data_IF_203030094309
#
_entry.id   IF_203030094309
#
_cell.length_a   1.000
_cell.length_b   1.000
_cell.length_c   1.000
_cell.angle_alpha   90.00
_cell.angle_beta   90.00
_cell.angle_gamma   90.00
#
_symmetry.space_group_name_H-M   'P 1'
#
loop_
_entity.id
_entity.type
_entity.pdbx_description
1 polymer ?
#
# COMPACT_ATOMS: atom_id res chain seq x y z
N UNK A 1 -15.31 -33.46 62.21
CA UNK A 1 -16.11 -33.93 60.68
C UNK A 1 -14.96 -33.17 59.52
N UNK A 2 -14.05 -33.75 58.87
CA UNK A 2 -12.91 -33.09 57.85
C UNK A 2 -14.04 -32.92 56.48
N UNK A 3 -14.53 -31.59 56.00
CA UNK A 3 -15.37 -31.98 54.68
C UNK A 3 -14.09 -31.62 53.34
N UNK A 4 -13.96 -32.74 52.73
CA UNK A 4 -13.77 -32.24 51.42
C UNK A 4 -14.37 -31.82 50.25
N UNK A 5 -13.70 -30.43 49.91
CA UNK A 5 -14.62 -30.12 49.18
C UNK A 5 -14.27 -30.53 47.65
N UNK A 6 -14.31 -31.41 46.37
CA UNK A 6 -14.21 -31.21 45.60
C UNK A 6 -13.97 -30.31 44.62
N UNK A 7 -13.74 -29.43 43.48
CA UNK A 7 -14.14 -29.07 42.77
C UNK A 7 -13.81 -29.55 41.21
N UNK A 8 -15.05 -29.60 40.78
CA UNK A 8 -15.50 -30.17 39.26
C UNK A 8 -15.09 -28.98 38.61
N UNK A 9 -13.35 -29.45 37.75
CA UNK A 9 -13.48 -28.09 37.05
C UNK A 9 -14.28 -28.99 35.50
N UNK A 10 -15.43 -27.92 34.98
CA UNK A 10 -15.96 -28.78 33.74
C UNK A 10 -14.92 -27.84 32.62
N UNK A 11 -14.54 -28.39 31.92
CA UNK A 11 -13.42 -28.55 30.66
C UNK A 11 -14.62 -28.50 29.48
N UNK A 12 -15.08 -27.08 29.43
CA UNK A 12 -15.62 -27.05 28.11
C UNK A 12 -14.62 -26.85 27.17
N UNK A 13 -14.53 -27.80 26.08
CA UNK A 13 -13.67 -28.42 24.77
C UNK A 13 -15.25 -27.27 24.01
N UNK A 14 -14.65 -25.69 23.44
CA UNK A 14 -15.05 -25.01 22.91
C UNK A 14 -14.37 -25.70 21.19
N UNK A 15 -15.80 -26.45 20.75
CA UNK A 15 -15.04 -26.62 19.18
C UNK A 15 -15.08 -25.58 18.76
N UNK A 16 -13.31 -25.37 17.60
CA UNK A 16 -13.76 -24.33 16.57
C UNK A 16 -14.29 -24.45 15.64
N UNK A 17 -15.93 -23.89 15.95
CA UNK A 17 -16.38 -23.79 14.06
C UNK A 17 -15.93 -22.01 13.98
N UNK A 18 -15.12 -21.74 13.31
CA UNK A 18 -15.22 -21.17 12.52
C UNK A 18 -14.21 -20.64 11.20
N UNK A 19 -15.11 -20.30 9.98
CA UNK A 19 -13.97 -20.10 8.93
C UNK A 19 -13.17 -20.25 8.05
N UNK A 20 -12.88 -21.41 7.68
CA UNK A 20 -12.47 -21.49 6.41
C UNK A 20 -12.57 -20.16 4.89
N UNK A 21 -11.95 -19.50 5.35
CA UNK A 21 -12.04 -18.44 4.02
C UNK A 21 -10.36 -18.81 2.77
N UNK A 22 -10.87 -19.39 1.84
CA UNK A 22 -10.40 -20.23 0.54
C UNK A 22 -9.47 -19.13 -0.24
N UNK A 23 -8.35 -20.28 -0.63
CA UNK A 23 -7.99 -21.86 -0.46
C UNK A 23 -6.46 -21.31 0.31
N UNK A 24 -6.46 -22.46 1.08
CA UNK A 24 -4.59 -22.51 1.82
C UNK A 24 -4.61 -23.40 0.63
N UNK A 25 -3.59 -22.77 -0.42
CA UNK A 25 -3.14 -23.47 -1.21
C UNK A 25 -1.69 -24.05 -1.22
N UNK A 26 -1.36 -23.93 0.16
CA UNK A 26 0.07 -25.11 0.63
C UNK A 26 -0.17 -26.62 0.45
N UNK A 27 -1.39 -26.91 0.90
CA UNK A 27 -2.24 -28.30 0.72
C UNK A 27 -2.31 -29.25 -0.81
N UNK A 28 -2.16 -28.31 -1.98
CA UNK A 28 -2.67 -28.99 -3.36
C UNK A 28 -1.03 -29.21 -3.43
N UNK A 29 -0.49 -30.65 -4.09
CA UNK A 29 0.85 -30.63 -4.50
C UNK A 29 1.36 -30.18 -5.72
N UNK A 30 2.46 -29.65 -6.10
CA UNK A 30 2.85 -28.76 -6.87
C UNK A 30 2.47 -29.42 -8.28
N UNK A 31 2.49 -30.56 -8.59
CA UNK A 31 1.63 -31.13 -9.89
C UNK A 31 0.19 -31.45 -9.76
N UNK A 32 -0.46 -30.42 -8.72
CA UNK A 32 -2.17 -30.03 -9.01
C UNK A 32 -2.78 -29.20 -8.73
N UNK A 33 -1.97 -28.15 -8.76
CA UNK A 33 -1.92 -26.75 -8.95
C UNK A 33 -1.83 -26.19 -10.49
N UNK A 34 -3.39 -26.22 -10.86
CA UNK A 34 -3.69 -26.17 -12.12
C UNK A 34 -2.75 -24.73 -13.09
N UNK A 35 -2.66 -24.61 -14.24
CA UNK A 35 -1.53 -23.65 -14.90
C UNK A 35 -2.58 -22.81 -14.97
N UNK A 36 -3.49 -22.34 -13.95
CA UNK A 36 -4.48 -21.17 -13.82
C UNK A 36 -3.67 -19.98 -13.35
N UNK A 37 -3.96 -18.69 -13.43
CA UNK A 37 -3.68 -17.39 -12.69
C UNK A 37 -4.98 -17.43 -11.48
N UNK A 38 -4.42 -16.91 -10.66
CA UNK A 38 -5.47 -15.58 -9.77
C UNK A 38 -6.82 -15.74 -10.82
N UNK A 39 -6.69 -14.85 -11.74
CA UNK A 39 -7.50 -14.35 -12.76
C UNK A 39 -9.02 -15.33 -12.78
N UNK A 40 -8.13 -16.87 -12.94
CA UNK A 40 -9.52 -17.20 -13.51
C UNK A 40 -10.54 -17.63 -12.69
N UNK A 41 -9.89 -17.33 -11.25
CA UNK A 41 -11.46 -17.46 -9.53
C UNK A 41 -12.21 -16.24 -10.12
N UNK A 42 -11.69 -15.01 -10.49
CA UNK A 42 -12.33 -13.76 -10.90
C UNK A 42 -13.35 -13.33 -12.18
N UNK A 43 -12.43 -14.38 -13.17
CA UNK A 43 -13.09 -13.97 -14.91
C UNK A 43 -14.49 -14.23 -14.98
N UNK A 44 -15.25 -14.64 -13.84
CA UNK A 44 -16.41 -15.13 -14.22
C UNK A 44 -17.36 -13.99 -13.67
N UNK A 45 -16.35 -12.77 -13.36
CA UNK A 45 -17.27 -11.84 -12.61
C UNK A 45 -17.24 -10.80 -13.69
N UNK A 46 -16.71 -10.83 -14.60
CA UNK A 46 -16.10 -9.89 -16.10
C UNK A 46 -17.49 -9.42 -16.80
N UNK A 47 -17.71 -7.98 -16.48
CA UNK A 47 -19.00 -7.64 -16.89
C UNK A 47 -19.76 -7.21 -16.27
N UNK A 48 -19.84 -7.53 -15.09
CA UNK A 48 -21.14 -7.76 -13.84
C UNK A 48 -21.27 -6.44 -13.73
N UNK A 49 -22.44 -6.29 -13.78
CA UNK A 49 -22.91 -4.66 -13.21
C UNK A 49 -24.44 -4.89 -12.45
N UNK A 50 -24.52 -3.55 -12.08
CA UNK A 50 -26.21 -3.70 -11.44
C UNK A 50 -27.19 -4.29 -11.68
N UNK A 51 -28.10 -4.85 -11.24
CA UNK A 51 -29.37 -6.00 -11.08
C UNK A 51 -29.19 -7.65 -11.95
N UNK A 52 -27.53 -7.87 -11.82
CA UNK A 52 -27.43 -9.03 -12.15
C UNK A 52 -26.90 -10.19 -10.94
N UNK A 53 -26.92 -11.13 -11.32
CA UNK A 53 -27.02 -12.66 -10.16
C UNK A 53 -25.59 -13.06 -10.54
N UNK A 54 -24.34 -13.06 -9.66
CA UNK A 54 -23.19 -14.32 -10.16
C UNK A 54 -23.12 -14.24 -9.22
N UNK A 55 -22.34 -16.15 -9.14
CA UNK A 55 -22.44 -16.57 -7.93
C UNK A 55 -20.48 -16.25 -7.29
N UNK A 56 -20.63 -15.89 -6.20
CA UNK A 56 -19.73 -15.57 -5.29
C UNK A 56 -19.46 -14.21 -5.40
N UNK A 57 -20.39 -13.09 -6.26
CA UNK A 57 -20.02 -12.07 -5.52
C UNK A 57 -20.70 -11.63 -4.07
N UNK A 58 -21.34 -12.13 -3.46
CA UNK A 58 -20.95 -12.38 -2.31
C UNK A 58 -19.71 -12.20 -1.12
N UNK A 59 -19.35 -12.88 -1.47
CA UNK A 59 -17.32 -13.24 -0.78
C UNK A 59 -16.64 -11.74 -1.94
N UNK A 60 -17.17 -11.14 -3.03
CA UNK A 60 -16.81 -10.30 -3.57
C UNK A 60 -16.50 -8.91 -2.52
N UNK A 61 -18.03 -8.99 -2.21
CA UNK A 61 -18.71 -7.62 -1.26
C UNK A 61 -17.75 -8.00 0.24
N UNK A 62 -17.15 -9.10 0.95
CA UNK A 62 -16.20 -9.37 1.78
C UNK A 62 -15.40 -8.19 1.76
N UNK A 63 -14.62 -8.52 0.50
CA UNK A 63 -13.43 -7.79 0.43
C UNK A 63 -13.52 -6.61 0.39
N UNK A 64 -14.85 -6.30 -0.70
CA UNK A 64 -15.04 -4.55 -0.26
C UNK A 64 -15.32 -3.80 0.91
N UNK A 65 -15.97 -4.85 1.64
CA UNK A 65 -16.24 -4.45 3.48
C UNK A 65 -14.54 -4.33 3.81
N UNK A 66 -14.28 -5.39 3.90
CA UNK A 66 -12.50 -5.69 4.28
C UNK A 66 -11.88 -4.14 4.13
N UNK A 67 -11.72 -3.76 3.00
CA UNK A 67 -11.04 -2.51 2.42
C UNK A 67 -11.96 -1.52 2.60
N UNK A 68 -12.87 -1.37 3.13
CA UNK A 68 -13.71 -0.38 3.74
C UNK A 68 -15.14 0.37 2.69
N UNK A 69 -14.65 -0.20 1.57
CA UNK A 69 -15.62 0.31 0.65
C UNK A 69 -16.89 -0.08 0.64
N UNK A 70 -17.58 -0.96 1.51
CA UNK A 70 -19.03 -1.47 2.23
C UNK A 70 -18.76 -1.30 3.67
N UNK A 71 -19.74 -0.51 4.09
CA UNK A 71 -19.90 -0.42 5.62
C UNK A 71 -20.21 -1.79 6.19
N UNK A 72 -18.89 -1.67 7.51
CA UNK A 72 -19.29 -2.70 8.65
C UNK A 72 -20.44 -2.52 9.24
N UNK A 73 -21.44 -2.03 8.75
CA UNK A 73 -22.92 -1.95 10.07
C UNK A 73 -23.96 -2.46 8.85
N UNK A 74 -23.20 -2.54 7.74
CA UNK A 74 -24.03 -3.50 5.94
C UNK A 74 -23.88 -4.96 6.61
N UNK A 75 -24.93 -5.55 6.67
CA UNK A 75 -24.99 -7.27 6.88
C UNK A 75 -24.15 -8.17 6.45
N UNK A 76 -23.62 -8.88 7.40
CA UNK A 76 -22.54 -9.55 7.05
C UNK A 76 -22.54 -10.81 5.79
N UNK A 77 -24.09 -11.22 6.06
CA UNK A 77 -24.43 -12.11 5.04
C UNK A 77 -25.41 -11.41 3.37
N UNK A 78 -24.03 -11.07 3.05
CA UNK A 78 -23.68 -10.64 1.87
C UNK A 78 -24.62 -11.41 0.80
N UNK A 79 -25.16 -11.12 -0.43
CA UNK A 79 -25.72 -11.97 -1.37
C UNK A 79 -25.50 -11.39 -2.30
N UNK A 80 -25.47 -12.87 -3.66
CA UNK A 80 -24.50 -13.01 -4.72
C UNK A 80 -25.36 -11.74 -5.76
N UNK A 81 -26.38 -10.91 -5.27
CA UNK A 81 -26.76 -9.96 -6.80
C UNK A 81 -26.07 -8.73 -6.32
N UNK A 82 -25.74 -8.36 -7.42
CA UNK A 82 -24.74 -7.07 -7.62
C UNK A 82 -26.19 -5.57 -7.50
N UNK A 83 -26.22 -5.56 -6.26
CA UNK A 83 -26.77 -4.15 -5.89
C UNK A 83 -25.92 -2.75 -5.67
N UNK A 84 -26.78 -2.01 -5.22
CA UNK A 84 -26.38 -0.70 -5.07
C UNK A 84 -25.46 -0.32 -4.08
N UNK A 85 -24.72 -1.88 -2.82
CA UNK A 85 -24.24 -1.26 -2.48
C UNK A 85 -22.83 -1.72 -3.13
N UNK A 86 -22.75 -3.12 -3.64
CA UNK A 86 -21.73 -3.28 -4.87
C UNK A 86 -21.60 -2.25 -6.37
N UNK A 87 -22.30 -1.44 -5.74
CA UNK A 87 -22.22 -0.58 -7.14
C UNK A 87 -21.60 0.66 -7.19
N UNK A 88 -21.48 1.00 -5.64
CA UNK A 88 -21.02 1.82 -5.05
C UNK A 88 -19.77 1.57 -4.73
N UNK A 89 -19.49 1.01 -4.15
CA UNK A 89 -18.15 0.21 -3.66
C UNK A 89 -17.43 0.02 -4.37
N UNK A 90 -18.17 -0.38 -6.04
CA UNK A 90 -17.11 -0.51 -6.82
C UNK A 90 -16.37 0.75 -7.67
N UNK A 91 -17.45 1.82 -7.70
CA UNK A 91 -17.22 3.14 -8.02
C UNK A 91 -16.30 3.63 -7.46
N UNK A 92 -16.49 3.57 -6.22
CA UNK A 92 -14.99 4.03 -5.29
C UNK A 92 -13.62 3.67 -4.99
N UNK A 93 -14.10 2.16 -5.68
CA UNK A 93 -12.51 1.43 -5.64
C UNK A 93 -11.71 2.03 -6.86
N UNK A 94 -13.05 2.00 -8.24
CA UNK A 94 -12.27 2.38 -9.34
C UNK A 94 -11.40 4.02 -9.43
N UNK A 95 -12.31 5.08 -8.51
CA UNK A 95 -11.84 6.46 -7.91
C UNK A 95 -10.60 6.25 -7.39
N UNK A 96 -10.61 5.40 -6.37
CA UNK A 96 -9.34 5.56 -5.60
C UNK A 96 -8.04 4.79 -6.14
N UNK A 97 -7.76 3.83 -7.33
CA UNK A 97 -7.03 3.43 -8.11
C UNK A 97 -7.05 3.72 -9.94
N UNK A 98 -7.18 5.15 -9.58
CA UNK A 98 -7.46 6.35 -10.58
C UNK A 98 -8.01 5.19 -11.80
N UNK A 99 -8.91 4.02 -12.18
CA UNK A 99 -9.56 3.30 -13.00
C UNK A 99 -10.83 4.16 -13.58
N UNK A 100 -11.00 3.87 -14.94
CA UNK A 100 -12.33 4.36 -15.03
C UNK A 100 -13.50 3.86 -14.36
N UNK A 101 -14.29 5.09 -14.11
CA UNK A 101 -15.32 5.25 -12.78
C UNK A 101 -16.59 4.61 -13.70
N UNK A 102 -16.54 3.43 -13.91
CA UNK A 102 -17.91 2.11 -14.44
C UNK A 102 -18.92 2.41 -13.61
N UNK A 103 -18.67 1.73 -12.59
CA UNK A 103 -19.67 0.76 -11.17
C UNK A 103 -19.96 -0.50 -11.83
N UNK A 104 -19.08 -1.35 -13.11
CA UNK A 104 -18.84 -2.58 -13.35
C UNK A 104 -17.96 -3.11 -13.17
N UNK A 105 -17.68 -4.73 -12.94
CA UNK A 105 -16.41 -5.19 -12.83
C UNK A 105 -15.70 -5.41 -14.30
N UNK A 106 -15.63 -4.29 -15.18
CA UNK A 106 -14.42 -4.43 -16.30
C UNK A 106 -13.08 -4.89 -15.90
N UNK A 107 -12.86 -5.06 -16.83
CA UNK A 107 -11.24 -5.85 -17.45
C UNK A 107 -10.22 -5.42 -16.63
N UNK A 108 -10.58 -3.86 -16.43
CA UNK A 108 -9.12 -3.15 -15.53
C UNK A 108 -9.31 -3.59 -14.23
N UNK A 109 -10.66 -3.17 -13.41
CA UNK A 109 -11.06 -3.51 -12.16
C UNK A 109 -10.65 -4.45 -11.61
N UNK A 110 -11.07 -5.24 -12.36
CA UNK A 110 -10.83 -7.00 -12.51
C UNK A 110 -9.13 -7.38 -12.12
N UNK A 111 -8.66 -6.73 -13.48
CA UNK A 111 -7.40 -6.85 -13.23
C UNK A 111 -6.28 -6.26 -11.65
N UNK A 112 -7.06 -5.41 -11.57
CA UNK A 112 -6.35 -4.71 -10.32
C UNK A 112 -7.02 -5.04 -8.92
N UNK A 113 -8.35 -5.55 -8.75
CA UNK A 113 -8.46 -6.27 -7.86
C UNK A 113 -7.74 -7.48 -6.87
N UNK A 114 -7.34 -8.31 -8.07
CA UNK A 114 -6.47 -9.50 -8.35
C UNK A 114 -5.02 -9.46 -7.47
N UNK A 115 -4.46 -8.07 -7.52
CA UNK A 115 -3.29 -7.80 -7.22
C UNK A 115 -2.96 -8.08 -5.74
N UNK A 116 -1.88 -8.48 -5.38
CA UNK A 116 -1.58 -8.47 -4.18
C UNK A 116 -1.68 -7.30 -3.27
N UNK A 117 -1.88 -6.67 -2.18
CA UNK A 117 -1.80 -5.40 -1.71
C UNK A 117 -1.92 -5.37 -0.05
N UNK A 118 -1.67 -4.16 0.80
CA UNK A 118 -1.50 -4.03 2.22
C UNK A 118 -3.06 -4.46 2.28
N UNK A 119 -3.08 -5.31 3.64
CA UNK A 119 -4.02 -5.75 4.64
C UNK A 119 -5.04 -4.12 5.28
N UNK A 120 -3.85 -2.72 5.40
CA UNK A 120 -5.38 -1.64 5.83
C UNK A 120 -6.28 -1.16 4.88
N UNK A 121 -7.21 -0.65 5.36
CA UNK A 121 -8.58 0.06 4.40
C UNK A 121 -8.22 1.38 4.08
N UNK A 122 -8.56 1.01 2.51
CA UNK A 122 -8.62 2.84 1.86
C UNK A 122 -9.34 3.64 1.89
N UNK A 123 -10.56 2.95 2.88
CA UNK A 123 -11.84 3.94 3.38
C UNK A 123 -11.98 3.81 4.45
N UNK A 124 -12.31 4.86 5.68
CA UNK A 124 -12.30 4.80 6.92
C UNK A 124 -13.82 5.80 7.16
N UNK A 125 -14.63 5.31 7.80
CA UNK A 125 -15.96 5.93 8.17
C UNK A 125 -16.36 6.45 7.27
N UNK A 126 -16.56 5.61 5.92
CA UNK A 126 -17.41 5.93 4.82
C UNK A 126 -16.68 7.77 3.68
N UNK A 127 -15.48 7.84 4.48
CA UNK A 127 -14.41 8.95 3.91
C UNK A 127 -12.89 7.91 3.31
N UNK A 128 -12.64 8.16 2.15
CA UNK A 128 -11.59 7.65 1.03
C UNK A 128 -10.63 8.56 1.98
N UNK A 129 -9.98 7.53 2.43
CA UNK A 129 -8.02 8.31 2.82
C UNK A 129 -7.38 8.61 1.53
N UNK A 130 -7.50 7.74 0.65
CA UNK A 130 -6.93 8.14 -1.20
C UNK A 130 -7.48 9.40 -1.39
N UNK A 131 -6.80 10.09 -2.36
CA UNK A 131 -7.52 11.44 -3.09
C UNK A 131 -8.05 12.42 -2.20
N UNK A 132 -6.72 12.66 -0.95
CA UNK A 132 -6.96 13.87 -0.32
C UNK A 132 -7.14 14.97 -0.76
N UNK A 133 -6.24 15.25 -1.86
CA UNK A 133 -6.16 16.46 -2.65
C UNK A 133 -6.69 16.85 -3.50
N UNK A 134 -8.10 17.26 -3.40
CA UNK A 134 -9.45 18.10 -3.53
C UNK A 134 -9.46 18.84 -2.64
N UNK A 135 -8.99 19.63 -2.10
CA UNK A 135 -9.38 21.00 -1.72
C UNK A 135 -9.94 22.17 -3.02
N UNK A 136 -11.58 22.58 -2.90
CA UNK A 136 -12.10 23.60 -3.68
C UNK A 136 -11.27 24.86 -3.57
N UNK A 137 -10.16 25.26 -3.60
CA UNK A 137 -9.42 26.10 -3.91
C UNK A 137 -9.02 26.72 -5.32
N UNK A 138 -8.90 28.31 -5.58
CA UNK A 138 -9.23 28.54 -7.06
C UNK A 138 -7.67 29.26 -6.92
N UNK A 139 -6.58 28.35 -6.89
CA UNK A 139 -5.23 28.18 -7.43
C UNK A 139 -4.99 27.83 -9.02
N UNK A 140 -3.88 28.71 -9.53
CA UNK A 140 -3.63 28.50 -10.81
C UNK A 140 -2.73 27.27 -11.14
N UNK A 141 -2.36 26.66 -10.57
CA UNK A 141 -1.20 25.70 -10.17
C UNK A 141 -1.79 24.52 -9.24
N UNK A 142 -2.54 23.19 -9.84
CA UNK A 142 -3.04 22.36 -9.01
C UNK A 142 -2.10 20.81 -8.74
N UNK A 143 -0.77 21.16 -7.95
CA UNK A 143 -0.46 19.91 -7.34
C UNK A 143 -1.17 19.19 -6.69
N UNK A 144 -1.87 18.47 -7.15
CA UNK A 144 -3.20 17.28 -6.52
C UNK A 144 -1.99 16.35 -5.69
N UNK A 145 -2.11 16.46 -3.86
CA UNK A 145 -1.56 15.70 -3.39
C UNK A 145 -2.22 14.56 -3.11
N UNK A 146 -1.45 13.70 -3.58
CA UNK A 146 -1.95 12.18 -3.60
C UNK A 146 -1.92 11.16 -2.42
N UNK A 147 -1.02 11.30 -1.04
CA UNK A 147 -0.81 11.11 -0.11
C UNK A 147 -1.95 11.41 0.82
N UNK A 148 -1.86 10.47 1.75
CA UNK A 148 -3.30 10.49 2.87
C UNK A 148 -2.96 10.50 4.13
N UNK A 149 -3.61 10.08 4.98
CA UNK A 149 -3.46 10.44 6.32
C UNK A 149 -4.86 9.30 6.68
N UNK A 150 -4.50 8.47 8.52
CA UNK A 150 -5.44 7.81 8.96
C UNK A 150 -6.49 8.66 9.36
N UNK A 151 -7.65 8.53 9.94
CA UNK A 151 -8.27 9.45 10.87
C UNK A 151 -7.59 9.64 11.81
N UNK A 152 -7.87 11.62 12.14
CA UNK A 152 -7.17 11.97 13.64
C UNK A 152 -5.81 12.37 12.84
N UNK A 153 -5.29 12.12 11.81
CA UNK A 153 -3.85 12.45 11.47
C UNK A 153 -2.59 11.73 12.45
N UNK A 154 -2.39 10.67 12.53
CA UNK A 154 -1.85 10.25 14.11
C UNK A 154 -0.47 10.47 13.73
N UNK A 155 0.50 10.88 14.90
CA UNK A 155 1.90 10.87 14.91
C UNK A 155 2.10 9.83 15.72
N UNK A 156 3.23 10.00 16.15
CA UNK A 156 4.38 9.61 17.56
C UNK A 156 4.33 10.87 18.10
N UNK A 157 4.49 10.98 19.80
CA UNK A 157 4.79 12.24 19.91
C UNK A 157 5.55 13.22 19.98
N UNK A 158 5.81 14.43 19.29
CA UNK A 158 6.40 15.12 19.15
C UNK A 158 8.22 15.16 20.09
N UNK A 159 7.86 14.85 21.45
CA UNK A 159 8.98 14.63 22.14
C UNK A 159 9.63 13.25 22.01
N UNK A 160 9.20 12.35 21.44
CA UNK A 160 9.63 11.19 20.84
C UNK A 160 10.03 11.30 19.25
N UNK A 161 11.56 11.44 19.19
CA UNK A 161 12.38 11.14 17.86
C UNK A 161 13.01 9.79 18.07
N UNK A 162 13.28 9.20 19.00
CA UNK A 162 13.60 7.67 18.71
C UNK A 162 12.26 6.70 19.01
N UNK A 163 12.48 6.41 18.01
CA UNK A 163 11.64 4.84 17.85
C UNK A 163 12.69 3.38 18.28
N UNK A 164 12.10 2.65 18.76
CA UNK A 164 12.47 1.85 19.10
C UNK A 164 11.81 -0.01 18.28
N UNK A 165 12.71 -0.71 17.61
CA UNK A 165 11.58 -2.09 16.79
C UNK A 165 12.27 -3.43 17.34
N UNK A 166 11.74 -4.06 17.42
CA UNK A 166 11.94 -5.40 17.97
C UNK A 166 11.03 -6.56 17.21
N UNK A 167 11.40 -7.33 17.42
CA UNK A 167 10.85 -8.93 16.47
C UNK A 167 10.36 -9.90 17.17
N UNK A 168 9.17 -10.48 16.80
CA UNK A 168 8.80 -11.21 17.88
C UNK A 168 9.91 -12.78 17.66
N UNK A 169 10.18 -13.05 19.17
CA UNK A 169 11.63 -13.72 18.68
C UNK A 169 10.83 -15.15 18.45
N UNK A 170 9.67 -15.77 18.37
CA UNK A 170 9.38 -17.06 18.34
C UNK A 170 9.30 -17.19 16.47
N UNK A 171 9.28 -16.32 15.49
CA UNK A 171 9.45 -15.74 14.27
C UNK A 171 11.09 -16.17 13.98
N UNK A 172 12.04 -15.99 14.56
CA UNK A 172 13.45 -16.84 14.45
C UNK A 172 14.09 -15.91 13.20
N UNK A 173 13.71 -14.75 13.00
CA UNK A 173 14.48 -13.92 11.97
C UNK A 173 15.90 -14.42 11.79
N UNK A 174 16.39 -14.29 10.48
CA UNK A 174 17.60 -14.49 9.96
C UNK A 174 18.24 -13.10 10.35
N UNK A 175 19.59 -12.78 10.65
CA UNK A 175 20.18 -11.12 10.51
C UNK A 175 19.75 -10.68 9.39
N UNK A 176 20.06 -11.63 8.31
CA UNK A 176 19.62 -11.22 6.93
C UNK A 176 18.80 -10.55 6.76
N UNK A 177 17.29 -11.06 7.10
CA UNK A 177 16.13 -10.49 7.13
C UNK A 177 15.92 -9.16 8.13
N UNK A 178 16.67 -8.92 9.24
CA UNK A 178 16.63 -7.95 10.06
C UNK A 178 17.29 -6.29 9.50
N UNK A 179 18.55 -6.98 8.69
CA UNK A 179 19.07 -5.89 8.03
C UNK A 179 18.11 -5.03 7.14
N UNK A 180 17.57 -6.24 6.44
CA UNK A 180 16.66 -5.42 5.26
C UNK A 180 15.38 -4.75 6.28
N UNK A 181 15.07 -5.16 7.32
CA UNK A 181 14.40 -4.07 7.98
C UNK A 181 15.07 -2.70 8.80
N UNK A 182 16.61 -2.73 9.07
CA UNK A 182 17.06 -1.59 8.67
C UNK A 182 17.43 -0.44 7.96
N UNK A 183 17.35 -1.61 7.12
CA UNK A 183 17.21 -0.10 5.69
C UNK A 183 15.88 0.20 5.37
N UNK A 184 14.60 -0.41 5.54
CA UNK A 184 13.71 0.05 5.23
C UNK A 184 13.51 1.53 6.06
N UNK A 185 13.86 1.27 7.63
CA UNK A 185 13.78 2.32 8.47
C UNK A 185 14.61 3.14 8.07
N UNK A 186 15.90 3.04 7.24
CA UNK A 186 17.11 4.26 7.31
C UNK A 186 16.31 5.10 6.48
N UNK A 187 15.47 4.45 5.07
CA UNK A 187 14.96 5.59 4.10
C UNK A 187 14.19 6.39 4.65
N UNK A 188 13.10 6.02 5.47
CA UNK A 188 11.87 7.07 6.29
C UNK A 188 12.94 7.68 7.38
N UNK A 189 14.61 7.62 7.63
CA UNK A 189 15.02 8.67 8.96
C UNK A 189 15.44 9.52 8.03
N UNK A 190 16.49 9.02 7.01
CA UNK A 190 16.84 10.12 5.80
C UNK A 190 16.00 11.37 5.13
N UNK A 191 14.39 11.13 5.40
CA UNK A 191 13.94 12.43 5.13
C UNK A 191 12.37 12.90 6.18
N UNK A 192 12.65 12.20 7.25
CA UNK A 192 12.15 12.70 8.44
C UNK A 192 13.27 13.08 9.55
N UNK A 193 12.81 13.66 10.81
CA UNK A 193 13.61 14.15 12.31
C UNK A 193 13.80 12.63 12.96
N UNK A 194 12.90 11.59 12.24
CA UNK A 194 12.74 10.47 13.28
C UNK A 194 14.30 9.72 12.97
N UNK A 195 14.52 8.81 14.44
CA UNK A 195 15.54 8.19 14.17
C UNK A 195 15.24 6.17 14.76
N UNK A 196 15.29 5.29 14.38
CA UNK A 196 14.74 3.89 14.59
C UNK A 196 16.00 2.75 14.97
N UNK A 197 15.87 2.55 16.70
CA UNK A 197 16.81 1.25 16.80
C UNK A 197 15.92 0.48 17.52
N UNK A 198 16.92 -0.82 16.73
CA UNK A 198 16.52 -2.10 16.93
C UNK A 198 16.59 -2.46 18.41
N UNK A 199 15.82 -3.29 19.07
CA UNK A 199 16.19 -3.77 20.35
C UNK A 199 15.61 -4.93 20.80
N UNK A 200 16.30 -5.85 21.64
CA UNK A 200 16.14 -6.85 22.11
C UNK A 200 14.85 -7.13 23.04
N UNK A 201 14.00 -5.84 23.37
CA UNK A 201 12.73 -5.99 24.26
C UNK A 201 11.69 -5.80 23.88
N UNK A 202 11.17 -7.07 22.94
CA UNK A 202 9.84 -6.93 22.06
C UNK A 202 8.83 -6.19 22.15
N UNK A 203 8.51 -6.66 24.20
CA UNK A 203 7.47 -6.69 25.01
C UNK A 203 7.44 -4.12 25.40
N UNK A 204 8.67 -3.99 24.79
CA UNK A 204 9.14 -2.43 25.27
C UNK A 204 9.67 -1.85 24.47
N UNK A 205 9.53 -2.44 22.92
CA UNK A 205 9.98 -1.90 21.91
C UNK A 205 8.30 -0.91 21.42
N UNK A 206 8.48 0.51 20.84
CA UNK A 206 7.53 1.51 20.33
C UNK A 206 7.08 0.41 19.20
N UNK A 207 7.84 0.24 18.26
CA UNK A 207 7.46 -0.43 17.32
C UNK A 207 7.59 -2.53 17.19
N UNK A 208 6.40 -3.14 17.20
CA UNK A 208 6.57 -4.90 17.41
C UNK A 208 6.38 -5.34 16.20
N UNK A 209 7.26 -5.73 15.36
CA UNK A 209 7.13 -6.71 14.14
C UNK A 209 7.41 -8.34 14.09
N UNK A 210 5.88 -9.21 13.72
CA UNK A 210 5.70 -10.25 13.34
C UNK A 210 5.62 -10.85 12.02
N UNK A 211 6.11 -11.89 12.02
CA UNK A 211 5.34 -12.93 10.82
C UNK A 211 3.95 -13.72 11.57
N UNK A 212 3.02 -13.75 11.07
CA UNK A 212 1.85 -14.48 11.64
C UNK A 212 1.14 -14.95 10.04
N UNK A 213 0.15 -16.09 10.45
CA UNK A 213 -0.40 -16.90 9.59
C UNK A 213 -2.11 -16.71 9.93
N UNK A 214 -3.38 -16.59 8.89
CA UNK A 214 -4.43 -17.03 9.52
C UNK A 214 -4.92 -16.18 10.37
N UNK A 215 -5.63 -16.25 11.32
CA UNK A 215 -6.10 -15.67 12.20
C UNK A 215 -4.81 -15.50 13.31
N UNK A 216 -4.84 -14.89 14.25
CA UNK A 216 -3.87 -14.15 14.54
C UNK A 216 -4.11 -13.08 15.72
N UNK A 217 -5.67 -12.84 16.26
CA UNK A 217 -5.91 -12.60 17.31
C UNK A 217 -5.73 -11.14 17.90
N UNK A 218 -5.43 -9.99 16.28
CA UNK A 218 -5.65 -8.80 16.18
C UNK A 218 -7.30 -8.36 15.43
N UNK A 219 -8.14 -9.52 14.95
CA UNK A 219 -9.34 -9.00 14.00
C UNK A 219 -9.16 -9.12 12.88
N UNK A 220 -8.06 -9.02 12.38
CA UNK A 220 -7.38 -8.93 10.49
C UNK A 220 -6.49 -10.52 10.34
N UNK A 221 -7.42 -11.27 10.18
CA UNK A 221 -7.02 -12.54 9.74
C UNK A 221 -5.78 -12.73 8.42
N UNK A 222 -4.72 -12.88 8.13
CA UNK A 222 -4.49 -13.33 7.03
C UNK A 222 -4.91 -14.69 6.17
N UNK A 223 -4.90 -14.14 4.79
CA UNK A 223 -5.51 -15.31 3.35
C UNK A 223 -4.46 -16.38 2.87
N UNK A 224 -3.61 -15.98 3.15
CA UNK A 224 -2.57 -16.90 2.97
C UNK A 224 -1.45 -16.58 1.92
N UNK A 225 -1.32 -17.41 0.37
CA UNK A 225 -0.22 -16.88 -0.61
C UNK A 225 -1.36 -15.45 -1.31
N UNK A 226 -0.80 -14.64 -1.74
CA UNK A 226 -1.04 -14.00 -2.24
C UNK A 226 -2.56 -13.12 -1.61
N UNK A 227 -2.71 -12.03 -1.99
CA UNK A 227 -4.02 -11.50 -1.30
C UNK A 227 -3.47 -10.15 -0.62
N UNK A 228 -3.85 -10.58 0.88
CA UNK A 228 -3.53 -9.46 2.18
C UNK A 228 -1.34 -10.01 2.15
N UNK A 229 -0.60 -8.99 2.28
CA UNK A 229 0.83 -8.95 2.28
C UNK A 229 0.68 -8.89 3.58
N UNK A 230 0.64 -7.98 4.51
CA UNK A 230 0.98 -7.50 5.37
C UNK A 230 -0.23 -6.23 6.39
N UNK A 231 -0.20 -6.20 7.10
CA UNK A 231 -0.75 -4.31 7.82
C UNK A 231 0.04 -3.97 8.64
N UNK A 232 -0.09 -3.07 9.39
CA UNK A 232 0.26 -2.16 10.23
C UNK A 232 -0.79 -1.38 10.71
N UNK A 233 -0.44 -1.10 11.95
CA UNK A 233 -1.06 0.06 13.09
C UNK A 233 -0.61 1.35 13.24
N UNK A 234 -1.47 2.36 12.93
CA UNK A 234 -0.64 3.55 12.87
C UNK A 234 -0.64 4.29 14.48
N UNK A 235 0.48 5.35 14.79
CA UNK A 235 0.98 5.86 16.15
C UNK A 235 -0.49 6.15 17.02
N UNK A 236 -0.12 5.66 18.51
CA UNK A 236 1.35 5.22 18.87
C UNK A 236 1.03 3.83 19.40
N UNK A 237 0.27 2.89 18.46
CA UNK A 237 -0.01 1.30 18.92
C UNK A 237 1.30 0.72 18.11
N UNK A 238 1.43 0.70 17.21
CA UNK A 238 2.98 0.64 16.57
C UNK A 238 3.05 -1.04 16.30
N UNK A 239 1.94 -1.64 15.81
CA UNK A 239 2.25 -3.47 15.35
C UNK A 239 2.27 -3.71 14.03
N UNK A 240 3.21 -4.43 13.30
CA UNK A 240 3.45 -4.37 12.22
C UNK A 240 3.54 -6.12 11.84
N UNK A 241 2.27 -6.29 11.18
CA UNK A 241 2.18 -7.68 10.55
C UNK A 241 2.54 -8.35 9.61
N UNK A 242 3.23 -9.18 9.12
CA UNK A 242 3.29 -9.50 8.39
C UNK A 242 2.75 -10.80 7.37
N UNK A 243 1.89 -11.37 6.10
CA UNK A 243 1.36 -12.88 6.40
C UNK A 243 3.24 -13.81 6.37
N UNK A 244 2.89 -14.72 6.98
CA UNK A 244 3.81 -15.50 7.39
C UNK A 244 3.85 -16.78 6.04
N UNK A 245 2.91 -16.84 5.23
CA UNK A 245 2.03 -17.85 4.30
C UNK A 245 2.39 -17.37 2.71
N UNK A 246 3.19 -15.96 2.42
CA UNK A 246 3.62 -15.51 1.38
C UNK A 246 5.24 -16.04 0.82
N UNK A 247 5.06 -15.96 -0.27
CA UNK A 247 6.51 -16.25 -0.62
C UNK A 247 7.30 -15.42 -0.97
N UNK A 248 7.95 -14.63 0.58
CA UNK A 248 9.18 -13.90 0.28
C UNK A 248 10.23 -13.17 -0.11
N UNK A 249 10.89 -12.41 -1.41
CA UNK A 249 11.91 -12.57 -1.69
C UNK A 249 12.82 -11.27 -1.08
N UNK A 250 13.98 -11.54 -1.39
CA UNK A 250 14.65 -10.14 -0.48
C UNK A 250 15.63 -9.91 -2.06
N UNK A 251 15.76 -8.69 -1.69
CA UNK A 251 16.47 -7.86 -2.42
C UNK A 251 16.66 -8.10 -4.13
N UNK A 252 15.14 -8.14 -4.41
CA UNK A 252 14.70 -8.50 -5.77
C UNK A 252 15.11 -9.79 -6.52
N UNK A 253 16.05 -11.00 -5.67
CA UNK A 253 15.92 -12.02 -5.64
C UNK A 253 14.35 -13.06 -6.50
N UNK A 254 14.10 -12.97 -7.47
CA UNK A 254 12.59 -13.13 -8.25
C UNK A 254 13.39 -14.62 -9.30
N UNK A 255 14.98 -14.75 -9.01
CA UNK A 255 14.75 -16.01 -9.81
C UNK A 255 14.89 -17.36 -9.12
N UNK A 256 15.15 -17.55 -8.21
CA UNK A 256 14.91 -18.58 -7.52
C UNK A 256 13.16 -18.79 -7.00
N UNK A 257 12.62 -17.76 -6.95
CA UNK A 257 10.93 -18.16 -6.17
C UNK A 257 10.01 -18.51 -7.41
N UNK A 258 9.09 -18.69 -6.86
CA UNK A 258 7.39 -18.91 -8.10
C UNK A 258 7.51 -17.35 -8.77
N UNK A 259 7.80 -16.67 -9.86
CA UNK A 259 8.08 -15.68 -10.60
C UNK A 259 6.36 -15.20 -10.07
N UNK A 260 5.35 -15.91 -10.06
CA UNK A 260 4.19 -15.87 -10.43
C UNK A 260 3.33 -15.61 -8.80
N UNK A 261 3.95 -15.76 -7.81
CA UNK A 261 3.27 -15.44 -6.55
C UNK A 261 4.82 -14.75 -5.24
N UNK A 262 5.88 -14.68 -6.11
CA UNK A 262 7.20 -13.98 -5.39
C UNK A 262 6.85 -12.31 -4.98
N UNK A 263 6.83 -12.23 -3.42
CA UNK A 263 7.31 -10.93 -3.14
C UNK A 263 8.13 -10.27 -2.79
N UNK A 264 8.35 -8.93 -3.37
CA UNK A 264 9.52 -8.05 -2.21
C UNK A 264 9.33 -7.80 -1.53
N UNK A 265 10.17 -8.54 -0.19
CA UNK A 265 9.68 -8.36 1.55
C UNK A 265 10.36 -6.64 1.70
N UNK A 266 11.51 -6.13 1.11
CA UNK A 266 11.58 -4.61 1.29
C UNK A 266 10.51 -3.73 1.02
N UNK A 267 9.55 -3.97 -0.17
CA UNK A 267 9.23 -3.35 -0.74
C UNK A 267 7.74 -3.04 0.00
N UNK A 268 7.45 -4.16 0.77
CA UNK A 268 6.53 -4.21 1.88
C UNK A 268 6.64 -3.53 2.69
N UNK A 269 8.08 -3.82 3.45
CA UNK A 269 8.43 -3.17 4.68
C UNK A 269 8.56 -1.51 4.52
N UNK A 270 8.93 -1.18 3.37
CA UNK A 270 9.00 0.10 3.23
C UNK A 270 7.27 0.56 3.43
N UNK A 271 6.34 -0.09 2.97
CA UNK A 271 5.03 0.44 2.71
C UNK A 271 4.73 0.70 4.15
N UNK A 272 4.40 -0.32 4.61
CA UNK A 272 4.24 -0.61 6.28
C UNK A 272 4.95 -0.18 6.98
N UNK A 273 6.23 0.71 7.15
CA UNK A 273 6.38 1.61 8.04
C UNK A 273 5.76 3.11 7.66
N UNK A 274 5.94 3.14 6.62
CA UNK A 274 4.39 4.52 5.82
C UNK A 274 3.30 4.45 7.00
N UNK A 275 2.67 3.80 7.33
CA UNK A 275 1.69 3.56 8.07
C UNK A 275 2.15 3.67 9.30
N UNK A 276 2.74 2.75 10.01
CA UNK A 276 3.67 3.22 11.54
C UNK A 276 3.97 4.44 11.77
N UNK A 277 4.13 5.29 10.57
CA UNK A 277 4.16 6.52 11.34
C UNK A 277 3.06 7.66 10.41
N UNK A 278 1.90 6.91 10.41
CA UNK A 278 0.64 7.22 10.27
C UNK A 278 0.12 7.95 8.96
N UNK A 279 0.99 7.63 8.14
CA UNK A 279 0.11 8.04 6.49
C UNK A 279 -0.58 6.87 6.33
N UNK A 280 -1.70 7.20 5.72
CA UNK A 280 -2.61 6.12 4.78
C UNK A 280 -2.00 6.11 3.42
N UNK A 281 -2.98 5.16 2.72
CA UNK A 281 -2.65 5.03 1.09
C UNK A 281 -2.37 6.63 0.39
N UNK A 282 -1.73 6.03 -0.63
CA UNK A 282 -1.74 6.90 -1.84
C UNK A 282 -2.47 6.32 -3.06
N UNK A 283 -3.01 7.68 -3.88
CA UNK A 283 -3.57 7.38 -5.25
C UNK A 283 -2.42 7.21 -6.14
N UNK A 284 -1.22 7.77 -5.82
CA UNK A 284 -0.41 7.46 -6.58
C UNK A 284 0.58 6.65 -6.77
N UNK A 285 -0.12 5.46 -7.83
CA UNK A 285 0.56 4.32 -8.34
C UNK A 285 2.44 3.96 -8.41
N UNK A 286 2.69 4.89 -8.37
CA UNK A 286 4.43 5.03 -7.91
C UNK A 286 4.69 5.06 -6.71
N UNK A 287 3.76 5.71 -5.77
CA UNK A 287 4.06 6.28 -4.34
C UNK A 287 4.45 4.63 -3.19
N UNK A 288 5.11 5.13 -2.52
CA UNK A 288 5.46 3.35 -2.34
C UNK A 288 3.82 3.20 -1.14
N UNK A 289 3.25 4.34 -0.31
CA UNK A 289 2.53 3.86 -0.01
C UNK A 289 1.33 3.86 -0.86
N UNK A 290 1.47 3.02 -2.29
CA UNK A 290 0.32 2.33 -3.17
C UNK A 290 -0.36 1.02 -2.77
N UNK A 291 -1.44 1.04 -2.52
CA UNK A 291 -1.85 -0.32 -1.75
C UNK A 291 -1.38 -1.27 -2.42
N UNK A 292 -1.11 -1.48 -3.82
CA UNK A 292 -0.95 -2.89 -4.38
C UNK A 292 0.22 -2.60 -4.86
N UNK A 293 0.87 -4.48 -5.16
CA UNK A 293 2.52 -4.31 -5.64
C UNK A 293 2.13 -5.81 -6.21
N UNK A 294 2.82 -5.78 -7.67
CA UNK A 294 2.84 -6.62 -8.62
C UNK A 294 3.62 -7.72 -8.18
N UNK A 295 3.43 -9.30 -8.45
CA UNK A 295 4.39 -10.10 -8.52
C UNK A 295 5.69 -9.92 -9.16
N UNK A 296 6.88 -10.07 -8.78
CA UNK A 296 7.65 -9.84 -9.46
C UNK A 296 8.52 -8.44 -8.91
N UNK A 297 7.95 -7.47 -8.38
CA UNK A 297 8.04 -6.24 -8.81
C UNK A 297 8.44 -5.71 -7.57
N UNK A 298 10.15 -4.60 -7.78
CA UNK A 298 10.33 -4.24 -6.48
C UNK A 298 10.63 -2.83 -6.45
N UNK A 299 9.83 -2.29 -5.55
CA UNK A 299 9.81 -0.97 -5.23
C UNK A 299 10.20 -0.21 -3.47
N UNK A 300 11.09 0.48 -3.76
CA UNK A 300 11.82 1.04 -2.44
C UNK A 300 12.21 2.27 -2.37
N UNK A 301 12.31 2.96 -3.44
CA UNK A 301 12.24 4.29 -2.95
C UNK A 301 11.46 4.84 -2.81
N UNK A 302 11.15 6.43 -1.93
CA UNK A 302 10.04 7.09 -1.74
C UNK A 302 10.34 8.12 -2.76
N UNK A 303 8.65 8.44 -3.59
CA UNK A 303 8.60 9.42 -4.44
C UNK A 303 8.22 10.85 -3.08
N UNK A 304 8.16 11.59 -4.30
CA UNK A 304 8.02 12.86 -3.59
C UNK A 304 6.81 13.30 -3.15
N UNK A 305 5.53 11.91 -3.54
CA UNK A 305 4.38 12.18 -2.55
C UNK A 305 4.57 11.82 -0.97
N UNK A 306 5.09 10.63 -1.12
CA UNK A 306 5.57 9.91 -0.38
C UNK A 306 6.13 10.74 1.13
N UNK A 307 7.04 11.53 0.65
CA UNK A 307 8.50 12.61 1.35
C UNK A 307 6.71 13.53 1.47
N UNK A 308 6.93 14.44 0.71
CA UNK A 308 5.57 15.59 0.88
C UNK A 308 4.83 15.28 2.02
N UNK A 309 4.00 13.86 1.56
CA UNK A 309 3.42 13.32 2.93
C UNK A 309 3.94 13.35 4.47
N UNK A 310 4.89 12.54 4.42
CA UNK A 310 5.83 12.35 5.81
C UNK A 310 6.07 13.68 6.56
N UNK A 311 6.66 14.70 5.35
CA UNK A 311 7.02 15.94 6.17
C UNK A 311 5.54 16.39 6.68
N UNK A 312 4.31 16.50 6.27
CA UNK A 312 3.79 16.99 6.86
C UNK A 312 3.26 16.31 8.60
N UNK A 313 3.70 15.57 8.90
CA UNK A 313 3.90 14.72 10.07
C UNK A 313 4.79 15.34 11.39
N UNK A 314 6.25 15.00 10.27
CA UNK A 314 7.52 15.29 11.02
C UNK A 314 8.17 16.29 10.64
N UNK A 315 8.04 16.96 9.71
CA UNK A 315 8.69 18.13 9.26
C UNK A 315 9.74 17.48 8.39
N UNK A 316 10.96 18.41 8.01
CA UNK A 316 11.84 17.78 6.95
C UNK A 316 13.31 16.92 7.85
N UNK A 317 13.98 16.35 7.11
CA UNK A 317 15.34 15.90 8.03
C UNK A 317 16.23 16.72 8.19
N UNK A 318 16.76 16.83 9.33
CA UNK A 318 18.08 17.54 9.90
C UNK A 318 19.24 17.51 9.26
N UNK A 319 19.35 16.51 8.61
CA UNK A 319 20.50 15.89 7.92
C UNK A 319 20.17 16.46 7.07
N UNK A 320 21.65 17.92 6.54
CA UNK A 320 22.20 18.87 5.30
C UNK A 320 22.58 18.21 4.82
N UNK A 321 22.67 16.56 3.90
CA UNK A 321 22.91 16.00 2.47
C UNK A 321 21.65 15.72 1.98
N UNK A 322 20.20 15.82 2.46
CA UNK A 322 19.24 15.95 1.05
C UNK A 322 18.63 17.27 1.27
N UNK A 323 19.82 17.55 -0.10
CA UNK A 323 19.61 18.81 -1.05
C UNK A 323 17.80 18.50 -1.36
N UNK A 324 16.69 19.27 -1.32
CA UNK A 324 15.74 19.53 -1.68
C UNK A 324 15.70 19.09 -3.62
N UNK A 325 14.92 18.09 -4.35
CA UNK A 325 15.19 18.46 -5.20
C UNK A 325 14.40 19.27 -5.65
N UNK A 326 15.37 20.35 -6.29
CA UNK A 326 14.28 21.34 -7.18
C UNK A 326 13.65 21.07 -7.87
N UNK A 327 12.48 21.75 -7.70
CA UNK A 327 10.96 21.82 -8.56
C UNK A 327 11.41 21.99 -10.10
N UNK A 328 12.27 21.18 -10.91
CA UNK A 328 12.17 21.77 -12.14
C UNK A 328 10.89 21.11 -13.15
N UNK A 329 9.90 22.41 -13.41
CA UNK A 329 8.75 21.62 -14.44
C UNK A 329 9.65 21.02 -15.64
N UNK A 330 9.54 19.65 -15.65
CA UNK A 330 9.91 19.24 -16.65
C UNK A 330 8.95 19.21 -17.96
N UNK A 331 8.85 20.28 -18.86
CA UNK A 331 7.93 20.26 -20.45
C UNK A 331 8.60 19.15 -21.09
N UNK A 332 8.22 18.06 -21.09
CA UNK A 332 8.18 17.03 -22.40
C UNK A 332 7.27 17.08 -23.30
N UNK A 333 7.45 17.81 -24.09
CA UNK A 333 6.37 17.67 -24.94
C UNK A 333 7.56 16.67 -26.51
N UNK A 334 7.15 15.39 -26.34
CA UNK A 334 8.18 14.61 -26.79
C UNK A 334 6.71 14.98 -28.36
N UNK A 335 6.90 15.77 -29.58
CA UNK A 335 6.42 15.46 -31.09
C UNK A 335 7.02 14.40 -31.53
N UNK A 336 6.02 12.90 -32.04
CA UNK A 336 6.44 12.41 -33.18
C UNK A 336 6.85 13.58 -34.70
N UNK A 337 7.89 12.71 -35.14
CA UNK A 337 8.53 12.96 -36.17
C UNK A 337 7.80 13.05 -37.75
N UNK A 338 7.12 13.74 -38.00
CA UNK A 338 7.30 14.03 -39.94
C UNK A 338 8.38 14.73 -40.51
N UNK A 339 9.33 14.16 -41.09
CA UNK A 339 10.18 14.97 -42.36
C UNK A 339 9.35 15.61 -43.09
N UNK A 340 9.79 16.99 -43.16
CA UNK A 340 10.00 17.54 -44.87
C UNK A 340 10.56 19.47 -44.65
N UNK A 341 11.65 18.79 -45.57
CA UNK A 341 12.12 20.04 -46.26
C UNK A 341 12.53 21.45 -45.31
N UNK A 342 13.84 21.80 -44.71
CA UNK A 342 14.40 22.84 -45.61
C UNK A 342 13.85 24.27 -46.07
N UNK A 343 14.11 25.30 -45.29
CA UNK A 343 14.43 26.54 -45.05
C UNK A 343 14.50 27.77 -44.31
N UNK A 344 15.41 28.35 -44.13
CA UNK A 344 15.62 29.61 -42.92
C UNK A 344 16.68 30.14 -44.12
N UNK A 345 16.27 31.50 -44.23
CA UNK A 345 17.46 32.76 -44.83
C UNK A 345 17.72 33.43 -43.95
N UNK A 346 18.87 33.43 -43.75
CA UNK A 346 19.89 34.09 -43.01
C UNK A 346 19.18 35.78 -42.39
N UNK A 347 19.21 36.02 -41.65
CA UNK A 347 19.32 37.81 -40.87
C UNK A 347 20.66 38.16 -40.38
N UNK A 348 20.94 38.83 -41.05
CA UNK A 348 22.49 39.95 -40.41
C UNK A 348 22.37 40.96 -39.43
N UNK A 349 23.09 40.62 -38.43
CA UNK A 349 23.30 42.20 -37.83
C UNK A 349 24.14 42.78 -38.35
N UNK A 350 24.11 43.72 -38.02
CA UNK A 350 24.95 45.14 -38.04
C UNK A 350 25.51 46.05 -37.00
N UNK A 351 26.70 45.79 -36.60
CA UNK A 351 26.99 46.62 -35.65
C UNK A 351 27.17 48.75 -35.89
N UNK A 352 26.75 48.66 -34.46
CA UNK A 352 26.77 50.09 -34.16
C UNK A 352 28.00 50.66 -34.64
N UNK A 353 28.13 52.32 -35.04
CA UNK A 353 28.67 53.41 -34.33
C UNK A 353 29.97 54.57 -35.06
N UNK A 354 29.47 55.54 -35.54
CA UNK A 354 30.61 56.98 -35.11
C UNK A 354 31.14 57.16 -36.23
N UNK A 355 30.49 58.70 -36.46
CA UNK A 355 31.28 59.59 -37.66
C UNK A 355 32.20 60.52 -36.79
N UNK A 356 33.15 60.96 -37.61
CA UNK A 356 33.82 62.08 -37.42
C UNK A 356 34.32 62.88 -38.79
N UNK A 357 33.89 63.60 -38.89
CA UNK A 357 34.23 64.34 -40.53
C UNK A 357 35.49 65.44 -40.48
N UNK A 358 36.65 65.74 -40.75
CA UNK A 358 37.61 66.42 -41.28
C UNK A 358 38.10 66.78 -42.13
N UNK A 359 37.99 67.89 -43.05
CA UNK A 359 38.08 68.56 -44.01
C UNK A 359 39.44 68.07 -44.95
N UNK A 360 38.99 68.16 -46.37
CA UNK A 360 39.28 69.80 -47.28
C UNK A 360 38.32 70.44 -48.22
#
# INVERSE_FOLDING_TARGET
MKLSLFIFVLFFTVTPISAHFFPNITSIPTSLIPNTTLWDGFSQFLGSHKGQKVNGLAKLKNYFQRFGYISSSSSANFTDDFDEILESAVKMYQINFNLNNTGELDVQTLKHIVLPRCGNPDVINGTSTMNSGKPQTNSTIHTVAHYSFFPDKPSWPASKTELTYSFLPDNQLTENVKSLFGRAFERWSEVTPLTFTETSSFLRADIKIGFFSGDHGDGEAFDGILGTLAHAFSPPLGLFHLDGDENWVMDGDFINASPLSAVDLESVVVHEIGHILGLGHSSDEAAIMYPTISSGMRKVELTNDDIMGIQQLYGSSTNSNYSDPILTPRNERDSNGAHYLVCLFWSHGIILAIGFFLFL
#
